data_IF_822578932641
#
_entry.id   IF_822578932641
#
_cell.length_a   1.000
_cell.length_b   1.000
_cell.length_c   1.000
_cell.angle_alpha   90.00
_cell.angle_beta   90.00
_cell.angle_gamma   90.00
#
_symmetry.space_group_name_H-M   'P 1'
#
loop_
_entity.id
_entity.type
_entity.pdbx_description
1 polymer ?
#
# COMPACT_ATOMS: atom_id res chain seq x y z
N UNK A 1 -6.37 2.02 -7.01
CA UNK A 1 -6.80 2.30 -5.45
C UNK A 1 -5.57 2.90 -5.06
N UNK A 2 -5.06 4.22 -4.22
CA UNK A 2 -3.84 4.37 -3.56
C UNK A 2 -4.06 3.83 -2.08
N UNK A 3 -2.83 3.84 -1.66
CA UNK A 3 -2.31 2.86 -0.37
C UNK A 3 -1.22 4.23 0.15
N UNK A 4 -1.55 5.15 0.97
CA UNK A 4 -0.84 6.13 1.47
C UNK A 4 0.04 5.68 2.58
N UNK A 5 1.02 6.07 3.16
CA UNK A 5 1.77 5.76 4.05
C UNK A 5 2.41 6.81 4.30
N UNK A 6 1.42 7.46 6.06
CA UNK A 6 2.32 8.38 6.52
C UNK A 6 3.60 8.15 7.53
N UNK A 7 3.88 9.98 8.16
CA UNK A 7 5.74 10.00 8.46
C UNK A 7 5.70 8.55 9.81
N UNK A 8 4.26 8.30 10.31
CA UNK A 8 3.70 7.42 11.49
C UNK A 8 4.16 5.99 10.85
N UNK A 9 3.75 5.57 10.24
CA UNK A 9 3.92 4.35 9.42
C UNK A 9 2.02 4.11 9.39
N UNK A 10 0.97 4.96 9.65
CA UNK A 10 0.00 4.64 9.76
C UNK A 10 -0.50 4.56 8.01
N UNK A 11 -0.96 3.33 8.11
CA UNK A 11 -1.98 3.56 6.17
C UNK A 11 -3.01 3.75 6.14
N UNK A 12 -3.20 4.58 4.72
CA UNK A 12 -4.54 4.96 4.08
C UNK A 12 -4.79 4.27 2.98
N UNK A 13 -6.15 3.81 2.57
CA UNK A 13 -6.74 3.79 1.66
C UNK A 13 -7.93 4.69 0.74
N UNK A 14 -7.26 5.25 -0.03
CA UNK A 14 -7.63 6.11 -1.06
C UNK A 14 -7.90 7.55 0.11
N UNK A 15 -7.11 7.88 1.19
CA UNK A 15 -6.94 9.16 1.76
C UNK A 15 -7.70 8.22 3.17
N UNK A 16 -8.64 7.18 3.31
CA UNK A 16 -8.91 6.85 4.76
C UNK A 16 -8.00 6.06 5.65
N UNK A 17 -7.97 6.34 6.79
CA UNK A 17 -6.83 5.68 8.25
C UNK A 17 -7.13 4.35 7.97
N UNK A 18 -6.70 3.41 7.64
CA UNK A 18 -6.83 2.15 8.43
C UNK A 18 -7.08 1.62 9.27
N UNK A 19 -7.65 0.80 10.79
CA UNK A 19 -7.41 0.78 11.86
C UNK A 19 -6.14 -0.52 12.40
N UNK A 20 -6.13 -1.01 10.95
CA UNK A 20 -5.49 -2.23 11.16
C UNK A 20 -4.40 -2.79 9.60
N UNK A 21 -3.49 -3.93 9.94
CA UNK A 21 -3.05 -4.42 8.77
C UNK A 21 -4.25 -5.41 8.41
N UNK A 22 -5.16 -6.32 8.83
CA UNK A 22 -5.93 -6.65 8.57
C UNK A 22 -7.29 -6.25 7.72
N UNK A 23 -7.43 -4.85 7.94
CA UNK A 23 -8.31 -4.10 6.87
C UNK A 23 -7.93 -3.98 5.39
N UNK A 24 -6.78 -3.53 5.75
CA UNK A 24 -5.74 -3.34 4.27
C UNK A 24 -5.59 -4.70 3.58
N UNK A 25 -5.70 -5.61 4.51
CA UNK A 25 -5.88 -7.12 3.40
C UNK A 25 -6.86 -7.42 3.28
N UNK A 26 -7.89 -6.71 3.76
CA UNK A 26 -9.44 -7.21 3.55
C UNK A 26 -9.49 -6.46 2.06
N UNK A 27 -9.24 -5.46 1.88
CA UNK A 27 -9.56 -4.09 0.67
C UNK A 27 -8.54 -5.09 -0.59
N UNK A 28 -7.60 -5.26 0.42
CA UNK A 28 -6.92 -5.97 -0.78
C UNK A 28 -7.45 -6.86 -1.34
N UNK A 29 -7.80 -7.86 -0.66
CA UNK A 29 -8.35 -9.08 -1.44
C UNK A 29 -10.16 -8.96 -2.13
N UNK A 30 -10.63 -8.01 -1.89
CA UNK A 30 -11.62 -7.05 -2.80
C UNK A 30 -11.25 -7.03 -3.90
N UNK A 31 -9.68 -5.91 -4.18
CA UNK A 31 -9.48 -5.47 -5.36
C UNK A 31 -8.98 -6.79 -6.35
N UNK A 32 -9.00 -8.04 -5.66
CA UNK A 32 -7.86 -8.98 -7.06
C UNK A 32 -9.36 -10.00 -7.03
N UNK A 33 -10.26 -10.00 -5.96
CA UNK A 33 -11.40 -10.88 -6.33
C UNK A 33 -12.66 -9.86 -6.92
N UNK A 34 -12.27 -8.41 -7.44
CA UNK A 34 -12.73 -8.21 -8.82
C UNK A 34 -12.46 -8.04 -9.82
N UNK A 35 -11.52 -9.04 -10.43
CA UNK A 35 -11.00 -9.89 -11.59
C UNK A 35 -10.14 -8.67 -12.50
N UNK A 36 -10.83 -7.27 -12.54
CA UNK A 36 -10.19 -6.01 -12.63
C UNK A 36 -9.14 -5.53 -11.72
N UNK A 37 -7.77 -6.55 -11.52
CA UNK A 37 -6.89 -6.12 -10.88
C UNK A 37 -6.68 -4.53 -11.33
N UNK A 38 -6.47 -3.75 -10.96
CA UNK A 38 -6.69 -2.26 -10.91
C UNK A 38 -5.62 -2.11 -10.16
N UNK A 39 -4.37 -1.18 -10.69
CA UNK A 39 -3.07 -0.56 -10.26
C UNK A 39 -3.23 -0.42 -9.26
N UNK A 40 -2.47 -0.88 -7.77
CA UNK A 40 -2.87 -0.23 -6.45
C UNK A 40 -0.96 0.90 -6.42
N UNK A 41 -1.53 2.22 -6.28
CA UNK A 41 -0.64 3.07 -6.48
C UNK A 41 0.10 3.06 -4.67
N UNK A 42 0.69 2.31 -4.43
CA UNK A 42 1.58 3.03 -3.33
C UNK A 42 2.54 4.21 -3.24
N UNK A 43 2.02 5.08 -2.22
CA UNK A 43 2.91 6.52 -1.97
C UNK A 43 3.02 6.38 -0.39
N UNK A 44 4.60 6.58 -0.51
CA UNK A 44 5.23 6.03 1.09
C UNK A 44 5.53 7.59 1.18
N UNK A 45 5.32 8.56 2.43
CA UNK A 45 5.71 9.51 2.53
C UNK A 45 7.41 9.69 3.15
N UNK A 46 8.18 10.50 2.54
CA UNK A 46 9.85 10.28 2.65
C UNK A 46 10.59 10.07 3.80
N UNK A 47 9.46 10.06 4.97
CA UNK A 47 9.35 10.14 6.43
C UNK A 47 9.39 8.59 6.99
N UNK A 48 9.04 8.24 6.51
CA UNK A 48 8.31 6.40 7.17
C UNK A 48 9.30 5.82 7.12
N UNK A 49 9.43 5.00 7.69
CA UNK A 49 10.75 3.58 7.57
C UNK A 49 10.10 2.89 7.07
N UNK A 50 11.44 1.93 5.93
CA UNK A 50 11.64 1.37 5.17
C UNK A 50 10.35 -0.06 5.59
N UNK A 51 10.13 -0.65 6.50
CA UNK A 51 9.86 -1.45 6.77
C UNK A 51 8.07 -1.38 6.99
N UNK A 52 7.89 -0.14 7.04
CA UNK A 52 6.35 -0.29 6.84
C UNK A 52 5.67 -0.39 5.37
N UNK A 53 6.77 0.03 4.58
CA UNK A 53 6.84 0.07 2.96
C UNK A 53 6.77 -1.48 2.73
N UNK A 54 7.59 -2.39 3.63
CA UNK A 54 8.19 -3.31 2.90
C UNK A 54 6.83 -3.93 3.16
N UNK A 55 6.15 -3.64 4.50
CA UNK A 55 5.39 -4.56 5.56
C UNK A 55 3.45 -4.36 4.55
N UNK A 56 3.54 -3.57 3.18
CA UNK A 56 2.48 -3.23 2.41
C UNK A 56 2.29 -3.96 1.37
N UNK A 57 3.98 -3.79 0.95
CA UNK A 57 4.25 -4.61 -0.46
C UNK A 57 3.83 -5.93 -0.17
N UNK A 58 4.61 -6.23 1.27
CA UNK A 58 4.63 -7.87 0.90
C UNK A 58 3.21 -8.58 1.36
N UNK A 59 2.56 -7.73 2.28
CA UNK A 59 0.80 -8.13 2.30
C UNK A 59 -0.07 -7.82 0.60
N UNK A 60 0.28 -6.91 -0.13
CA UNK A 60 -0.42 -7.12 -1.45
C UNK A 60 0.32 -7.96 -2.61
N UNK A 61 1.18 -8.61 -2.48
CA UNK A 61 2.28 -9.49 -3.14
C UNK A 61 1.44 -11.05 -2.56
N UNK A 62 1.15 -10.90 -1.34
CA UNK A 62 1.23 -12.69 -0.78
C UNK A 62 -0.54 -12.62 -1.09
N UNK A 63 -1.63 -11.83 -1.56
CA UNK A 63 -2.57 -11.49 -1.61
C UNK A 63 -2.79 -11.67 -3.26
N UNK A 64 -2.19 -11.65 -3.55
CA UNK A 64 -1.68 -12.01 -5.27
C UNK A 64 -2.22 -10.48 -6.02
N UNK A 65 -1.83 -9.21 -5.55
CA UNK A 65 -2.03 -8.33 -6.32
C UNK A 65 -0.99 -7.86 -7.05
N UNK A 66 -0.78 -8.06 -8.34
CA UNK A 66 0.06 -8.14 -9.59
C UNK A 66 0.78 -6.89 -9.82
N UNK A 67 -0.54 -6.05 -9.95
CA UNK A 67 0.06 -4.49 -10.22
C UNK A 67 0.22 -3.22 -9.45
N UNK A 68 1.18 -3.44 -8.66
CA UNK A 68 1.48 -1.84 -7.94
C UNK A 68 2.50 -1.25 -8.08
N UNK A 69 2.14 0.30 -8.41
CA UNK A 69 2.80 1.13 -8.95
C UNK A 69 3.22 1.91 -7.58
N UNK A 70 4.79 2.21 -7.18
CA UNK A 70 5.42 2.89 -6.11
C UNK A 70 5.31 4.15 -6.82
N UNK A 71 4.70 5.62 -6.20
CA UNK A 71 4.56 6.58 -6.53
C UNK A 71 4.94 7.61 -5.95
N UNK A 72 6.40 8.57 -6.33
CA UNK A 72 7.30 9.06 -5.35
C UNK A 72 8.33 8.02 -4.43
N UNK A 73 8.67 7.24 -5.41
CA UNK A 73 10.09 6.34 -5.08
C UNK A 73 11.37 7.11 -4.99
N UNK A 74 11.18 8.11 -6.09
CA UNK A 74 12.38 8.95 -6.24
C UNK A 74 13.11 9.57 -4.41
N UNK A 75 12.00 9.64 -3.69
CA UNK A 75 11.98 10.29 -2.08
C UNK A 75 13.30 9.54 -1.52
N UNK A 76 13.14 8.38 -1.94
CA UNK A 76 14.41 7.30 -1.07
C UNK A 76 15.31 7.29 -1.61
N UNK A 77 16.05 7.58 -2.64
CA UNK A 77 17.01 7.31 -3.38
C UNK A 77 18.41 8.36 -3.21
N UNK A 78 18.52 9.35 -1.88
CA UNK A 78 19.32 9.83 -1.36
C UNK A 78 20.71 9.17 -0.61
#
# INVERSE_FOLDING_TARGET
DTVDIDPTGTVMWNGTPMASRAELEDRLKTVVAGGNIDEVHLRPNKLVEYKSVAAVMASAQRLGVTKIGIVGNEQFME
#
